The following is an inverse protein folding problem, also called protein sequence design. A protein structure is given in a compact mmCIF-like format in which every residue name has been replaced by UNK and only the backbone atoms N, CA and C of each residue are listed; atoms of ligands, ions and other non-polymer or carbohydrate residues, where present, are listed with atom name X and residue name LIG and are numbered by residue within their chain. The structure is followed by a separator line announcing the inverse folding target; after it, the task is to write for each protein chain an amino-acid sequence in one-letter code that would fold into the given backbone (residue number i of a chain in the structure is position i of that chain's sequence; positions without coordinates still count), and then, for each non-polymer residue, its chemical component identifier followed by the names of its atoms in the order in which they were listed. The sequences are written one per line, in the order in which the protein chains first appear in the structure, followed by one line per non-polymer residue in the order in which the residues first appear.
data_IF_963499081489
#
_entry.id   IF_963499081489
#
_cell.length_a   1.000
_cell.length_b   1.000
_cell.length_c   1.000
_cell.angle_alpha   90.00
_cell.angle_beta   90.00
_cell.angle_gamma   90.00
#
_symmetry.space_group_name_H-M   'P 1'
#
loop_
_entity.id
_entity.type
_entity.pdbx_description
1 polymer ?
#
# COMPACT_ATOMS: atom_id res chain seq x y z
N UNK A 1 -11.14 -18.67 12.09
CA UNK A 1 -11.02 -17.78 11.63
C UNK A 1 -10.10 -17.60 10.29
N UNK A 2 -10.32 -17.17 9.13
CA UNK A 2 -9.62 -18.03 7.99
C UNK A 2 -8.30 -17.15 7.74
N UNK A 3 -7.33 -17.76 7.31
CA UNK A 3 -5.81 -17.05 7.08
C UNK A 3 -6.19 -15.38 6.01
N UNK A 4 -7.12 -15.69 5.31
CA UNK A 4 -7.62 -14.54 4.73
C UNK A 4 -7.47 -13.58 6.03
N UNK A 5 -8.56 -13.68 6.72
CA UNK A 5 -9.25 -12.51 8.29
C UNK A 5 -7.84 -12.17 8.93
N UNK A 6 -6.86 -13.61 9.41
CA UNK A 6 -6.16 -13.69 10.29
C UNK A 6 -5.20 -12.58 9.83
N UNK A 7 -4.42 -12.24 8.20
CA UNK A 7 -3.55 -11.43 7.85
C UNK A 7 -4.40 -10.07 7.54
N UNK A 8 -5.77 -9.69 7.59
CA UNK A 8 -6.38 -8.39 7.50
C UNK A 8 -6.55 -7.76 8.61
N UNK A 9 -6.58 -8.71 9.94
CA UNK A 9 -6.42 -8.00 11.15
C UNK A 9 -5.20 -8.01 11.22
N UNK A 10 -4.12 -8.41 11.22
CA UNK A 10 -3.02 -8.03 11.39
C UNK A 10 -2.55 -6.92 10.96
N UNK A 11 -2.50 -6.51 9.71
CA UNK A 11 -2.20 -5.55 8.77
C UNK A 11 -2.52 -4.27 8.75
N UNK A 12 -3.77 -4.11 9.54
CA UNK A 12 -4.67 -3.11 9.86
C UNK A 12 -4.15 -2.73 11.04
N UNK A 13 -3.86 -3.37 11.69
CA UNK A 13 -3.13 -3.44 12.90
C UNK A 13 -1.90 -2.68 12.98
N UNK A 14 -1.15 -2.87 11.72
CA UNK A 14 0.06 -2.80 11.86
C UNK A 14 0.27 -0.92 11.02
N UNK A 15 -1.02 -1.07 10.16
CA UNK A 15 -1.19 0.13 9.95
C UNK A 15 -2.00 1.02 10.26
N UNK A 16 -2.32 1.86 11.20
CA UNK A 16 -3.22 2.51 11.66
C UNK A 16 -3.62 4.01 10.81
N UNK A 17 -4.51 4.01 10.93
CA UNK A 17 -4.88 5.53 10.30
C UNK A 17 -4.79 5.37 8.48
N UNK A 18 -5.10 4.46 8.38
CA UNK A 18 -4.80 4.23 6.73
C UNK A 18 -6.19 3.23 6.25
N UNK A 19 -7.56 4.16 6.40
CA UNK A 19 -8.75 3.65 6.06
C UNK A 19 -8.61 3.57 4.88
N UNK A 20 -8.41 4.61 4.04
CA UNK A 20 -8.48 3.37 2.37
C UNK A 20 -8.07 2.63 2.19
N UNK A 21 -6.47 2.03 2.48
CA UNK A 21 -6.00 0.95 2.26
C UNK A 21 -6.50 -0.63 3.06
N UNK A 22 -7.26 -0.12 4.12
CA UNK A 22 -7.66 -1.00 4.94
C UNK A 22 -8.77 -1.55 4.17
N UNK A 23 -9.85 -0.70 3.65
CA UNK A 23 -10.94 -1.21 2.87
C UNK A 23 -10.35 -2.20 1.56
N UNK A 24 -9.77 -1.78 0.81
CA UNK A 24 -8.93 -2.38 -0.57
C UNK A 24 -8.61 -3.51 -0.10
N UNK A 25 -7.81 -3.66 0.91
CA UNK A 25 -6.96 -4.96 1.21
C UNK A 25 -8.01 -5.88 1.86
N UNK A 26 -9.16 -5.22 2.60
CA UNK A 26 -10.55 -6.09 2.87
C UNK A 26 -11.36 -6.59 1.13
N UNK A 27 -11.26 -5.70 0.33
CA UNK A 27 -11.91 -5.62 -0.74
C UNK A 27 -11.19 -6.92 -1.44
N UNK A 28 -9.96 -6.96 -1.60
CA UNK A 28 -8.96 -7.31 -2.36
C UNK A 28 -9.03 -8.75 -2.38
N UNK A 29 -8.66 -8.90 -0.73
CA UNK A 29 -8.17 -10.51 0.01
C UNK A 29 -9.48 -11.33 0.22
N UNK A 30 -10.83 -10.75 0.54
CA UNK A 30 -12.11 -11.29 0.34
C UNK A 30 -12.48 -11.58 -1.09
N UNK A 31 -12.29 -11.09 -2.09
CA UNK A 31 -12.29 -11.84 -3.23
C UNK A 31 -11.69 -12.64 -3.83
N UNK A 32 -10.37 -12.84 -3.48
CA UNK A 32 -9.89 -14.39 -3.80
C UNK A 32 -9.36 -15.17 -2.53
N UNK A 33 -10.42 -15.26 -1.39
CA UNK A 33 -10.50 -16.14 -0.22
C UNK A 33 -10.38 -17.55 -0.79
N UNK A 34 -11.39 -17.89 -1.54
CA UNK A 34 -11.81 -19.17 -2.50
C UNK A 34 -10.41 -19.83 -2.55
N UNK A 35 -9.70 -18.72 -3.38
CA UNK A 35 -8.00 -19.33 -3.90
C UNK A 35 -7.15 -19.57 -2.78
N UNK A 36 -7.21 -18.95 -1.68
CA UNK A 36 -6.47 -18.71 -0.59
C UNK A 36 -6.66 -20.16 -0.15
N UNK A 37 -7.83 -20.37 0.72
CA UNK A 37 -8.35 -21.72 1.40
C UNK A 37 -7.81 -22.83 0.44
N UNK A 38 -8.34 -22.75 -0.82
CA UNK A 38 -8.01 -24.02 -1.37
C UNK A 38 -6.15 -24.45 -1.73
N UNK A 39 -5.41 -23.56 -1.05
CA UNK A 39 -3.71 -22.86 -1.21
C UNK A 39 -3.42 -23.11 -0.10
N UNK A 40 -4.24 -23.29 1.06
CA UNK A 40 -3.99 -22.71 2.49
C UNK A 40 -2.70 -23.05 2.68
N UNK A 41 -2.37 -24.01 3.02
CA UNK A 41 -0.76 -24.85 3.87
C UNK A 41 0.23 -24.10 2.87
N UNK A 42 0.26 -23.71 1.56
CA UNK A 42 1.71 -23.22 0.64
C UNK A 42 1.70 -22.07 0.96
N UNK A 43 0.39 -21.11 0.73
CA UNK A 43 0.61 -19.50 0.75
C UNK A 43 0.56 -19.27 2.12
N UNK A 44 0.46 -19.80 3.16
CA UNK A 44 0.92 -19.25 4.31
C UNK A 44 1.81 -19.63 5.25
N UNK A 45 3.14 -20.98 4.47
CA UNK A 45 3.97 -21.41 3.96
C UNK A 45 5.30 -20.09 3.94
N UNK A 46 4.75 -19.41 2.76
CA UNK A 46 6.12 -18.48 2.40
C UNK A 46 5.05 -17.71 3.05
N UNK A 47 4.83 -17.18 3.73
CA UNK A 47 3.71 -15.57 3.51
C UNK A 47 3.31 -14.76 2.79
N UNK A 48 2.86 -15.22 2.16
CA UNK A 48 2.08 -15.00 0.95
C UNK A 48 1.49 -13.63 0.62
N UNK A 49 0.39 -13.43 1.48
CA UNK A 49 -0.42 -12.58 1.61
C UNK A 49 0.09 -11.46 2.81
N UNK A 50 0.85 -11.86 3.51
CA UNK A 50 1.79 -10.84 3.97
C UNK A 50 2.58 -10.01 3.54
N UNK A 51 3.72 -10.51 2.39
CA UNK A 51 4.40 -9.87 1.79
C UNK A 51 3.49 -9.32 0.24
N UNK A 52 2.16 -9.86 -0.11
CA UNK A 52 1.32 -9.06 -0.90
C UNK A 52 1.19 -7.29 -0.69
N UNK A 53 0.81 -7.63 1.22
CA UNK A 53 0.25 -6.49 1.25
C UNK A 53 1.11 -5.56 1.89
N UNK A 54 2.27 -5.91 2.04
CA UNK A 54 3.93 -4.88 2.25
C UNK A 54 4.40 -4.54 1.16
N UNK A 55 4.46 -3.48 0.91
CA UNK A 55 5.33 -2.56 -0.19
C UNK A 55 6.29 -2.85 -0.71
N UNK A 56 7.19 -3.48 -1.88
CA UNK A 56 8.48 -3.76 -1.20
C UNK A 56 9.58 -2.54 -1.36
N UNK A 57 8.85 -1.03 -1.60
CA UNK A 57 9.77 -0.03 -0.70
C UNK A 57 8.72 1.05 -0.70
N UNK A 58 8.82 1.96 -0.08
CA UNK A 58 8.52 3.36 0.19
C UNK A 58 9.27 4.48 0.58
N UNK A 59 9.42 5.57 -1.02
CA UNK A 59 10.05 6.27 0.13
C UNK A 59 9.41 7.77 0.29
N UNK A 60 9.72 8.48 0.92
CA UNK A 60 9.28 10.23 1.52
C UNK A 60 10.15 10.75 1.46
N UNK A 61 9.93 12.08 1.18
CA UNK A 61 10.96 13.20 0.53
C UNK A 61 10.21 14.72 0.82
N UNK A 62 11.27 15.24 1.22
CA UNK A 62 10.65 16.52 1.50
C UNK A 62 10.92 17.37 -0.45
N UNK A 63 10.46 18.23 -0.20
CA UNK A 63 10.03 18.50 -2.27
C UNK A 63 10.24 20.11 -1.42
N UNK A 64 11.60 21.20 -1.07
CA UNK A 64 11.09 22.62 -1.72
C UNK A 64 11.27 23.57 -2.61
N UNK A 65 10.69 24.13 -3.11
CA UNK A 65 10.63 24.97 -4.14
C UNK A 65 10.15 26.42 -3.56
N UNK A 66 10.61 27.53 -5.20
CA UNK A 66 10.46 29.10 -4.69
C UNK A 66 9.21 28.97 -5.72
N UNK A 67 8.18 30.02 -5.10
CA UNK A 67 7.21 30.98 -5.71
C UNK A 67 7.42 31.75 -6.30
N UNK A 68 6.23 32.24 -7.16
CA UNK A 68 6.30 33.16 -7.81
C UNK A 68 6.75 34.80 -7.27
N UNK A 69 6.34 34.51 -6.06
CA UNK A 69 6.52 36.03 -4.81
C UNK A 69 7.88 35.73 -4.10
N UNK A 70 8.82 34.64 -4.79
CA UNK A 70 10.19 34.79 -3.93
C UNK A 70 9.91 34.04 -2.92
N UNK A 71 8.49 33.40 -2.09
CA UNK A 71 8.73 32.57 -0.67
C UNK A 71 9.03 31.20 -1.06
N UNK A 72 9.40 30.76 -0.07
CA UNK A 72 10.14 29.31 0.04
C UNK A 72 9.02 28.48 0.52
N UNK A 73 8.52 27.62 -0.20
CA UNK A 73 7.26 26.46 -0.28
C UNK A 73 7.68 25.16 0.33
N UNK A 74 7.44 24.22 1.11
CA UNK A 74 7.91 22.96 1.45
C UNK A 74 6.79 21.85 1.01
N UNK A 75 6.67 21.09 0.35
CA UNK A 75 6.15 19.84 -0.10
C UNK A 75 6.35 18.69 0.68
N UNK A 76 5.48 17.41 0.64
CA UNK A 76 6.20 15.85 0.89
C UNK A 76 5.89 15.32 -0.02
N UNK A 77 6.71 14.59 -0.95
CA UNK A 77 6.85 13.52 -1.87
C UNK A 77 6.66 12.04 -1.20
N UNK A 78 6.17 10.96 -2.15
CA UNK A 78 5.85 9.96 -1.44
C UNK A 78 6.44 9.35 -3.08
N UNK A 79 6.83 7.64 -2.49
CA UNK A 79 7.24 7.08 -3.83
C UNK A 79 6.76 5.45 -3.30
N UNK A 80 5.39 4.78 -3.41
CA UNK A 80 5.22 3.71 -3.20
C UNK A 80 5.54 2.83 -4.19
N UNK A 81 6.54 1.97 -4.18
CA UNK A 81 6.92 0.56 -5.11
C UNK A 81 6.25 -0.65 -4.54
N UNK A 82 5.08 -0.92 -4.73
CA UNK A 82 4.21 -1.96 -4.24
C UNK A 82 4.88 -3.38 -4.35
N UNK A 83 4.74 -3.65 -5.90
CA UNK A 83 5.53 -5.05 -6.17
C UNK A 83 6.21 -4.64 -7.30
N UNK A 84 7.46 -5.74 -7.71
CA UNK A 84 7.90 -6.00 -8.87
C UNK A 84 7.90 -7.33 -9.33
N UNK A 85 6.94 -8.30 -8.92
CA UNK A 85 6.80 -9.97 -9.34
C UNK A 85 6.65 -10.01 -10.61
N UNK A 86 5.97 -8.85 -11.48
CA UNK A 86 5.67 -9.23 -13.13
C UNK A 86 6.60 -7.92 -13.88
N UNK A 87 7.35 -7.75 -13.24
CA UNK A 87 8.19 -6.33 -13.87
C UNK A 87 8.71 -5.03 -13.30
N UNK A 88 9.01 -4.07 -13.63
CA UNK A 88 9.20 -2.80 -13.19
C UNK A 88 8.00 -2.07 -12.63
N UNK A 89 8.52 -1.50 -11.51
CA UNK A 89 6.84 -0.82 -11.01
C UNK A 89 6.52 0.04 -11.77
N UNK A 90 5.42 -0.01 -11.51
CA UNK A 90 4.13 1.13 -12.83
C UNK A 90 3.15 2.02 -12.03
N UNK A 91 2.93 2.99 -12.50
CA UNK A 91 1.89 3.79 -11.51
C UNK A 91 2.48 5.51 -11.78
N UNK A 92 0.87 5.79 -11.57
CA UNK A 92 1.04 7.73 -11.77
C UNK A 92 1.51 8.15 -10.55
N UNK A 93 1.52 9.86 -11.43
CA UNK A 93 1.50 11.13 -9.80
C UNK A 93 0.77 11.46 -9.65
N UNK A 94 0.22 11.87 -8.16
CA UNK A 94 -1.02 12.51 -8.23
C UNK A 94 -0.41 13.78 -7.06
N UNK A 95 -0.39 15.06 -7.80
CA UNK A 95 -0.25 16.03 -7.07
C UNK A 95 -1.56 16.42 -6.89
N UNK A 96 -1.89 16.52 -5.43
CA UNK A 96 -3.46 17.17 -4.55
C UNK A 96 -3.02 17.00 -3.20
N UNK A 97 -3.42 18.34 -2.44
CA UNK A 97 -3.30 18.68 -0.93
C UNK A 97 -3.61 17.01 -0.32
N UNK A 98 -5.22 16.74 -0.78
CA UNK A 98 -5.21 15.73 -0.05
C UNK A 98 -3.96 14.64 0.18
N UNK A 99 -2.93 14.09 -0.39
CA UNK A 99 -2.49 12.97 -0.92
C UNK A 99 -1.52 12.98 1.00
N UNK A 100 -1.87 11.83 1.21
CA UNK A 100 -1.17 11.12 2.09
C UNK A 100 -0.34 9.55 2.09
N UNK A 101 0.57 8.96 2.74
CA UNK A 101 0.63 8.04 2.27
C UNK A 101 -0.01 6.80 2.49
N UNK A 102 -0.96 6.79 3.21
CA UNK A 102 -1.80 6.15 2.99
C UNK A 102 -3.26 5.96 1.90
N UNK A 103 -2.91 7.04 1.07
CA UNK A 103 -3.85 7.15 -0.23
C UNK A 103 -3.01 6.41 -1.42
N UNK A 104 -1.68 6.96 -1.14
CA UNK A 104 -0.52 6.16 -2.21
C UNK A 104 -0.41 4.61 -2.06
N UNK A 105 -0.76 4.59 -0.87
CA UNK A 105 -0.28 2.64 -0.56
C UNK A 105 -1.74 2.34 -1.27
N UNK A 106 -3.10 2.90 -0.94
CA UNK A 106 -4.57 2.19 -1.38
C UNK A 106 -4.40 2.42 -2.74
N UNK A 107 -3.75 3.36 -3.48
CA UNK A 107 -3.15 3.34 -5.16
C UNK A 107 -2.52 2.64 -5.73
N UNK A 108 -1.63 2.41 -4.56
CA UNK A 108 -0.59 1.35 -5.45
C UNK A 108 -0.86 -0.26 -5.20
N UNK A 109 -1.68 -0.78 -4.40
CA UNK A 109 -1.73 -2.39 -3.58
C UNK A 109 -2.81 -2.63 -4.92
#
# INVERSE_FOLDING_TARGET
MSYVDEVIERITKENPGEPEFHQTLNEVYKSIEVVVDANEAQYRKDALLERLANPERQIKFRVPWVDDEGQVQVNTGYRVQFSSAIGPYKGGLRFHPSVNIGIIKFLGF
#
